data_IF_393767617425
#
_entry.id   IF_393767617425
#
_cell.length_a   1.000
_cell.length_b   1.000
_cell.length_c   1.000
_cell.angle_alpha   90.00
_cell.angle_beta   90.00
_cell.angle_gamma   90.00
#
_symmetry.space_group_name_H-M   'P 1'
#
loop_
_entity.id
_entity.type
_entity.pdbx_description
1 polymer ?
#
# COMPACT_ATOMS: atom_id res chain seq x y z
N UNK A 1 -12.29 -1.82 -10.71
CA UNK A 1 -11.48 -2.57 -11.32
C UNK A 1 -11.13 -4.17 -11.38
N UNK A 2 -11.71 -5.09 -10.48
CA UNK A 2 -12.08 -6.58 -10.98
C UNK A 2 -12.65 -6.32 -11.98
N UNK A 3 -14.12 -5.87 -12.18
CA UNK A 3 -15.36 -5.62 -13.59
C UNK A 3 -14.52 -4.94 -14.32
N UNK A 4 -13.58 -4.58 -14.88
CA UNK A 4 -12.70 -3.84 -15.21
C UNK A 4 -12.42 -4.92 -16.15
N UNK A 5 -11.05 -5.66 -15.72
CA UNK A 5 -10.27 -6.69 -15.55
C UNK A 5 -10.98 -7.98 -16.60
N UNK A 6 -12.54 -8.35 -15.88
CA UNK A 6 -13.10 -8.89 -16.39
C UNK A 6 -14.21 -9.02 -17.79
N UNK A 7 -14.75 -7.89 -17.91
CA UNK A 7 -15.26 -7.72 -18.72
C UNK A 7 -14.62 -6.79 -19.86
N UNK A 8 -13.44 -6.31 -19.60
CA UNK A 8 -13.28 -5.22 -21.19
C UNK A 8 -12.22 -6.11 -21.42
N UNK A 9 -11.35 -6.98 -20.51
CA UNK A 9 -10.01 -7.98 -20.87
C UNK A 9 -10.24 -9.66 -20.26
N UNK A 10 -11.28 -9.89 -20.29
CA UNK A 10 -12.22 -11.07 -20.37
C UNK A 10 -11.38 -12.24 -19.16
N UNK A 11 -10.76 -11.76 -18.22
CA UNK A 11 -10.13 -12.27 -17.26
C UNK A 11 -10.89 -13.08 -16.59
N UNK A 12 -10.41 -13.99 -16.49
CA UNK A 12 -11.39 -15.24 -15.84
C UNK A 12 -11.17 -14.99 -14.10
N UNK A 13 -12.90 -15.32 -13.39
CA UNK A 13 -12.88 -14.71 -12.01
C UNK A 13 -11.87 -15.17 -11.00
N UNK A 14 -11.36 -16.29 -11.23
CA UNK A 14 -10.94 -17.43 -10.43
C UNK A 14 -9.27 -16.86 -10.49
N UNK A 15 -8.84 -16.20 -11.30
CA UNK A 15 -7.17 -15.66 -11.51
C UNK A 15 -7.75 -14.65 -11.05
N UNK A 16 -8.73 -13.86 -10.18
CA UNK A 16 -8.98 -12.59 -9.25
C UNK A 16 -8.66 -12.62 -8.14
N UNK A 17 -7.81 -12.23 -7.54
CA UNK A 17 -7.57 -12.64 -5.74
C UNK A 17 -7.76 -10.99 -5.11
N UNK A 18 -8.91 -10.90 -4.59
CA UNK A 18 -8.83 -9.68 -3.48
C UNK A 18 -8.64 -9.62 -2.51
N UNK A 19 -7.93 -8.38 -1.90
CA UNK A 19 -7.97 -7.53 -0.65
C UNK A 19 -8.70 -7.33 -0.22
N UNK A 20 -9.44 -7.55 1.42
CA UNK A 20 -10.88 -7.02 1.44
C UNK A 20 -10.48 -6.24 3.08
N UNK A 21 -9.19 -6.06 3.60
CA UNK A 21 -8.78 -5.68 4.98
C UNK A 21 -7.76 -4.52 4.95
N UNK A 22 -7.14 -4.22 3.80
CA UNK A 22 -5.90 -2.99 3.62
C UNK A 22 -6.94 -2.04 3.71
N UNK A 23 -6.09 -0.92 4.18
CA UNK A 23 -6.96 0.53 4.71
C UNK A 23 -6.12 1.42 3.95
N UNK A 24 -4.49 1.10 3.89
CA UNK A 24 -3.64 2.04 3.13
C UNK A 24 -2.30 1.21 2.74
N UNK A 25 -1.91 2.05 2.37
CA UNK A 25 -0.23 1.23 1.23
C UNK A 25 0.38 0.22 2.31
N UNK A 26 0.50 0.60 3.10
CA UNK A 26 1.25 -0.37 4.48
C UNK A 26 0.36 -1.67 4.47
N UNK A 27 -0.65 -1.56 4.34
CA UNK A 27 -1.59 -2.35 5.08
C UNK A 27 -1.70 -3.34 3.61
N UNK A 28 -1.75 -3.45 2.79
CA UNK A 28 -1.77 -3.42 0.66
C UNK A 28 -0.48 -4.29 0.85
N UNK A 29 0.50 -3.92 1.32
CA UNK A 29 1.69 -4.51 1.58
C UNK A 29 1.77 -5.76 1.97
N UNK A 30 1.10 -5.63 3.49
CA UNK A 30 1.15 -6.75 4.36
C UNK A 30 -0.26 -7.87 4.12
N UNK A 31 -1.49 -7.39 3.84
CA UNK A 31 -2.25 -8.10 3.69
C UNK A 31 -2.35 -8.93 2.01
N UNK A 32 -1.67 -8.41 1.21
CA UNK A 32 -1.38 -9.01 -0.25
C UNK A 32 -0.50 -10.14 0.43
N UNK A 33 0.82 -9.97 1.15
CA UNK A 33 1.96 -10.70 1.73
C UNK A 33 1.10 -12.09 2.20
N UNK A 34 0.11 -11.58 3.42
CA UNK A 34 -0.03 -12.54 4.20
C UNK A 34 -1.33 -13.93 3.90
N UNK A 35 -2.28 -12.87 3.02
CA UNK A 35 -3.91 -13.45 2.11
C UNK A 35 -3.63 -14.31 1.24
N UNK A 36 -2.31 -13.85 -0.24
CA UNK A 36 -1.87 -14.56 -1.07
C UNK A 36 -0.60 -15.01 -1.17
N UNK A 37 0.65 -14.18 -1.08
CA UNK A 37 1.77 -14.42 -1.32
C UNK A 37 2.65 -15.89 -0.75
N UNK A 38 2.53 -15.68 0.99
CA UNK A 38 2.99 -16.64 1.55
C UNK A 38 1.98 -18.04 1.45
N UNK A 39 0.60 -18.11 1.19
CA UNK A 39 0.00 -19.12 0.91
C UNK A 39 0.13 -20.02 -0.78
N UNK A 40 0.37 -19.17 -1.44
CA UNK A 40 0.27 -19.45 -2.90
C UNK A 40 1.67 -19.77 -3.32
N UNK A 41 2.87 -19.21 -2.19
CA UNK A 41 4.25 -19.49 -2.89
C UNK A 41 5.04 -18.39 -3.96
N UNK A 42 4.16 -17.67 -3.99
CA UNK A 42 4.55 -16.58 -4.62
C UNK A 42 6.36 -16.27 -5.17
N UNK A 43 6.76 -15.99 -5.94
CA UNK A 43 8.17 -15.62 -6.63
C UNK A 43 9.01 -14.97 -7.05
N UNK A 44 7.51 -14.42 -8.02
CA UNK A 44 8.25 -13.23 -9.19
C UNK A 44 6.59 -12.27 -8.89
N UNK A 45 6.99 -11.01 -8.29
CA UNK A 45 5.26 -10.09 -8.37
C UNK A 45 5.88 -9.05 -9.12
N UNK A 46 4.50 -8.29 -9.96
CA UNK A 46 4.56 -7.57 -10.65
C UNK A 46 3.39 -6.14 -9.82
N UNK A 47 4.12 -5.09 -9.33
CA UNK A 47 2.87 -4.80 -7.97
C UNK A 47 2.68 -3.31 -9.09
N UNK A 48 2.31 -3.07 -9.41
CA UNK A 48 1.45 -1.75 -10.44
C UNK A 48 0.59 -0.44 -9.52
N UNK A 49 1.01 0.49 -9.55
CA UNK A 49 0.22 1.86 -9.34
C UNK A 49 0.51 2.99 -10.31
N UNK A 50 0.17 4.32 -9.73
CA UNK A 50 0.35 5.15 -10.03
C UNK A 50 1.67 5.69 -10.18
N UNK A 51 1.98 6.68 -11.24
CA UNK A 51 3.48 7.08 -10.92
C UNK A 51 3.79 8.25 -9.84
N UNK A 52 2.95 8.44 -9.43
CA UNK A 52 3.35 9.58 -8.13
C UNK A 52 3.16 9.12 -6.93
N UNK A 53 2.91 7.54 -6.88
CA UNK A 53 2.49 6.87 -5.53
C UNK A 53 3.47 5.79 -5.55
N UNK A 54 4.22 5.44 -6.89
CA UNK A 54 5.37 4.41 -6.72
C UNK A 54 6.09 4.25 -5.50
N UNK A 55 7.15 5.50 -5.57
CA UNK A 55 7.90 5.66 -4.43
C UNK A 55 7.08 5.30 -2.87
N UNK A 56 6.28 5.38 -2.27
CA UNK A 56 5.45 5.15 -0.91
C UNK A 56 4.95 3.80 -1.25
N UNK A 57 4.71 2.85 -2.12
CA UNK A 57 4.30 1.69 -2.74
C UNK A 57 5.52 0.85 -2.57
N UNK A 58 6.36 0.97 -3.27
CA UNK A 58 8.04 0.61 -3.37
C UNK A 58 8.75 0.73 -1.96
N UNK A 59 8.57 1.52 -1.15
CA UNK A 59 9.08 1.30 0.23
C UNK A 59 7.95 0.59 0.97
N UNK A 60 6.78 0.52 1.19
CA UNK A 60 6.30 0.22 2.03
C UNK A 60 6.29 -1.76 1.61
N UNK A 61 6.56 -2.07 0.52
CA UNK A 61 6.59 -3.61 -0.33
C UNK A 61 7.88 -4.27 -0.09
N UNK A 62 9.06 -3.33 -0.21
CA UNK A 62 10.62 -3.25 0.45
C UNK A 62 10.15 -3.73 1.73
N UNK A 63 9.67 -2.59 2.69
CA UNK A 63 9.95 -3.51 3.99
C UNK A 63 8.97 -4.53 4.41
N UNK A 64 7.87 -4.56 3.87
CA UNK A 64 6.73 -5.30 4.66
C UNK A 64 7.46 -7.21 4.06
N UNK A 65 7.54 -7.14 2.45
CA UNK A 65 8.03 -8.17 2.05
C UNK A 65 9.61 -8.79 2.10
N UNK A 66 10.29 -7.69 2.57
CA UNK A 66 11.85 -8.15 2.89
C UNK A 66 12.06 -8.19 4.49
N UNK A 67 10.70 -8.73 5.30
CA UNK A 67 11.42 -9.26 6.35
C UNK A 67 11.23 -11.42 6.73
N UNK A 68 12.13 -11.35 7.55
CA UNK A 68 12.21 -12.77 7.55
C UNK A 68 10.56 -13.12 8.18
N UNK A 69 10.23 -14.59 7.88
CA UNK A 69 10.87 -15.58 7.51
C UNK A 69 10.45 -15.35 5.46
N UNK A 70 10.43 -14.36 4.96
CA UNK A 70 9.34 -14.39 4.12
C UNK A 70 10.40 -13.99 2.83
N UNK A 71 11.52 -14.67 2.47
CA UNK A 71 12.79 -14.84 1.84
C UNK A 71 12.33 -15.30 0.16
N UNK A 72 12.93 -14.40 -0.78
CA UNK A 72 13.03 -14.94 -1.90
C UNK A 72 11.59 -14.43 -3.05
N UNK A 73 11.06 -13.49 -2.67
CA UNK A 73 10.11 -13.10 -3.62
C UNK A 73 10.86 -12.00 -4.47
N UNK A 74 10.85 -11.92 -6.00
CA UNK A 74 11.27 -10.55 -6.55
C UNK A 74 10.63 -9.64 -6.91
N UNK A 75 10.54 -8.35 -6.73
CA UNK A 75 9.59 -7.59 -6.82
C UNK A 75 9.84 -6.43 -8.13
N UNK A 76 8.93 -6.31 -9.37
CA UNK A 76 8.97 -5.68 -9.88
C UNK A 76 8.13 -4.31 -9.44
N UNK A 77 8.26 -3.44 -9.90
CA UNK A 77 7.40 -1.64 -9.52
C UNK A 77 7.06 -1.74 -11.09
N UNK A 78 5.95 -1.49 -11.34
CA UNK A 78 5.51 -0.32 -12.67
C UNK A 78 4.60 0.69 -12.23
N UNK A 79 4.73 1.42 -12.88
CA UNK A 79 3.67 2.72 -12.80
C UNK A 79 3.06 2.96 -14.36
N UNK A 80 1.98 3.43 -13.82
CA UNK A 80 0.96 3.69 -14.67
C UNK A 80 1.31 5.23 -14.57
N UNK A 81 0.55 5.90 -16.34
CA UNK A 81 0.75 7.33 -16.14
C UNK A 81 -0.63 7.92 -15.30
N UNK A 82 -0.18 9.11 -14.80
CA UNK A 82 -1.10 10.19 -13.98
C UNK A 82 -2.01 10.76 -15.08
N UNK A 83 -2.41 10.06 -15.52
CA UNK A 83 -3.57 10.61 -16.79
C UNK A 83 -4.85 11.24 -15.83
N UNK A 84 -5.67 12.50 -16.00
CA UNK A 84 -6.65 13.27 -15.56
C UNK A 84 -6.31 13.51 -14.24
N UNK A 85 -5.37 14.24 -13.20
CA UNK A 85 -4.81 14.83 -12.43
C UNK A 85 -3.97 15.82 -13.08
N UNK A 86 -4.27 17.37 -12.05
CA UNK A 86 -4.19 18.33 -12.70
C UNK A 86 -2.88 18.62 -11.92
N UNK A 87 -1.62 19.41 -12.10
CA UNK A 87 -0.21 19.27 -11.87
C UNK A 87 -0.36 19.82 -10.80
N UNK A 88 -1.10 20.74 -9.94
CA UNK A 88 -1.04 21.56 -8.60
C UNK A 88 -1.39 20.29 -7.57
N UNK A 89 -2.43 19.17 -8.41
CA UNK A 89 -2.90 17.90 -7.74
C UNK A 89 -1.49 16.88 -7.35
N UNK A 90 -0.33 16.77 -8.43
CA UNK A 90 0.63 16.26 -8.50
C UNK A 90 1.64 17.08 -7.77
N UNK A 91 1.91 17.83 -7.94
CA UNK A 91 2.80 18.71 -6.42
C UNK A 91 2.65 18.26 -5.05
N UNK A 92 1.20 18.98 -4.72
CA UNK A 92 1.03 18.59 -3.34
C UNK A 92 0.90 16.96 -2.70
N UNK A 93 0.13 16.29 -3.74
CA UNK A 93 0.90 14.53 -3.41
C UNK A 93 2.19 14.22 -3.74
N UNK A 94 2.91 15.20 -4.21
CA UNK A 94 4.46 14.36 -4.15
C UNK A 94 5.30 14.77 -2.80
N UNK A 95 4.75 16.00 -2.75
CA UNK A 95 5.49 16.32 -0.89
C UNK A 95 4.82 15.53 -0.04
N UNK A 96 3.72 15.31 0.27
CA UNK A 96 2.75 14.09 1.07
C UNK A 96 3.72 12.68 1.15
N UNK A 97 3.73 12.12 -0.33
CA UNK A 97 4.11 11.19 -0.91
C UNK A 97 6.01 10.84 -0.13
N UNK A 98 6.79 12.04 -0.18
CA UNK A 98 8.33 12.18 -0.07
C UNK A 98 8.23 11.91 1.54
N UNK A 99 7.12 12.70 2.17
CA UNK A 99 7.09 12.93 3.95
C UNK A 99 6.65 11.66 4.55
N UNK A 100 5.43 10.63 3.66
CA UNK A 100 5.33 9.76 3.92
C UNK A 100 6.29 8.41 3.77
N UNK A 101 6.80 8.68 2.54
CA UNK A 101 7.93 7.36 2.64
C UNK A 101 9.28 7.75 3.43
N UNK A 102 9.53 8.62 4.12
CA UNK A 102 10.26 9.16 5.09
C UNK A 102 10.08 8.72 6.44
N UNK A 103 8.84 8.78 6.64
CA UNK A 103 8.03 8.12 8.09
C UNK A 103 8.19 7.08 8.19
N UNK A 104 7.86 5.92 7.14
CA UNK A 104 7.85 4.49 6.24
C UNK A 104 8.99 4.03 6.88
N UNK A 105 10.73 4.70 6.47
CA UNK A 105 11.99 4.20 6.05
C UNK A 105 12.01 4.32 7.68
N UNK A 106 11.96 5.48 8.44
CA UNK A 106 11.83 5.27 10.22
C UNK A 106 11.68 4.45 10.80
N UNK A 107 10.17 4.09 10.58
CA UNK A 107 9.53 2.52 11.00
C UNK A 107 10.13 1.29 10.56
N UNK A 108 10.47 1.53 9.41
CA UNK A 108 10.98 0.11 8.44
C UNK A 108 12.50 -0.04 9.27
N UNK A 109 13.74 1.02 9.86
CA UNK A 109 14.53 0.54 10.43
C UNK A 109 14.55 0.19 11.86
N UNK A 110 13.85 0.14 12.29
CA UNK A 110 12.98 -0.10 14.19
C UNK A 110 12.38 -1.79 14.40
N UNK A 111 11.28 -1.92 12.86
CA UNK A 111 10.64 -3.19 12.98
C UNK A 111 11.07 -3.59 11.92
N UNK A 112 12.02 -4.74 12.07
CA UNK A 112 12.58 -5.32 11.13
C UNK A 112 12.47 -7.25 11.17
N UNK A 113 11.40 -7.53 11.66
CA UNK A 113 10.61 -8.76 11.78
C UNK A 113 8.82 -8.72 11.35
N UNK A 114 8.63 -9.98 11.10
CA UNK A 114 7.06 -9.80 10.54
C UNK A 114 6.40 -10.00 12.13
N UNK A 115 6.84 -10.41 12.99
CA UNK A 115 6.16 -10.55 14.01
C UNK A 115 6.03 -8.97 14.84
N UNK A 116 7.38 -8.42 14.86
CA UNK A 116 7.34 -7.34 15.19
C UNK A 116 6.70 -5.76 14.82
N UNK A 117 6.32 -6.83 13.01
CA UNK A 117 5.76 -6.03 12.88
C UNK A 117 3.94 -5.76 12.77
N UNK A 118 3.17 -7.25 12.83
CA UNK A 118 2.19 -7.36 13.49
C UNK A 118 2.08 -6.94 14.78
N UNK A 119 2.68 -7.11 15.12
CA UNK A 119 3.02 -5.80 16.57
C UNK A 119 2.60 -4.39 16.79
N UNK A 120 3.47 -3.79 16.20
CA UNK A 120 3.41 -2.30 15.68
C UNK A 120 2.26 -2.04 14.90
N UNK A 121 2.07 -2.91 13.84
CA UNK A 121 0.56 -3.00 13.11
C UNK A 121 -0.50 -2.34 13.92
N UNK A 122 -0.57 -3.50 15.29
CA UNK A 122 -2.27 -3.72 15.58
C UNK A 122 -2.00 -2.74 17.02
N UNK A 123 -1.02 -2.20 17.51
CA UNK A 123 -0.97 -1.49 18.39
C UNK A 123 -0.54 0.04 18.83
N UNK A 124 -0.18 0.40 17.29
CA UNK A 124 1.21 1.79 17.06
C UNK A 124 0.13 2.23 15.90
N UNK A 125 -0.30 1.44 14.42
CA UNK A 125 -0.50 2.54 13.29
C UNK A 125 -2.17 2.82 13.41
N UNK A 126 -2.18 4.11 12.44
CA UNK A 126 -3.70 4.69 12.83
C UNK A 126 -4.48 3.53 12.20
N UNK A 127 -4.40 3.10 10.94
CA UNK A 127 -5.26 2.60 10.54
C UNK A 127 -5.82 1.10 11.44
N UNK A 128 -5.15 0.16 12.28
CA UNK A 128 -5.24 -0.74 12.70
C UNK A 128 -5.16 -1.05 13.64
N UNK A 129 -4.61 0.20 15.10
CA UNK A 129 -4.63 0.02 16.47
C UNK A 129 -5.92 0.06 17.04
N UNK A 130 -6.03 -0.58 17.57
CA UNK A 130 -7.67 -0.20 18.28
C UNK A 130 -7.40 0.84 19.29
N UNK A 131 -6.51 1.36 20.00
CA UNK A 131 -6.40 2.49 21.20
C UNK A 131 -6.87 3.64 20.09
N UNK A 132 -6.20 3.48 18.14
CA UNK A 132 -6.37 4.57 17.48
C UNK A 132 -7.86 4.86 16.50
N UNK A 133 -8.80 3.99 16.75
CA UNK A 133 -10.12 3.39 16.37
C UNK A 133 -10.49 4.74 15.94
N UNK A 134 -11.14 5.82 16.72
CA UNK A 134 -11.67 7.04 16.85
C UNK A 134 -10.94 7.83 16.21
N UNK A 135 -9.61 7.77 15.40
CA UNK A 135 -9.09 8.63 14.70
C UNK A 135 -9.10 8.01 12.97
N UNK A 136 -9.76 6.99 13.29
CA UNK A 136 -10.64 6.42 11.57
C UNK A 136 -11.70 6.97 11.56
N UNK A 137 -11.61 7.60 10.23
CA UNK A 137 -13.23 8.29 9.52
C UNK A 137 -12.92 9.69 10.20
N UNK A 138 -12.13 10.00 10.92
CA UNK A 138 -12.34 12.23 11.19
C UNK A 138 -11.16 12.44 9.76
N UNK A 139 -12.51 13.05 8.91
CA UNK A 139 -12.55 13.76 7.56
C UNK A 139 -11.61 15.07 7.93
N UNK A 140 -11.64 15.81 8.93
CA UNK A 140 -11.11 17.01 9.20
C UNK A 140 -9.98 17.48 8.54
N UNK A 141 -8.88 16.56 8.01
CA UNK A 141 -8.30 16.58 7.47
C UNK A 141 -8.15 16.40 6.11
N UNK A 142 -8.97 16.01 5.43
CA UNK A 142 -10.04 15.63 4.05
C UNK A 142 -10.60 16.62 3.56
N UNK A 143 -10.96 18.30 4.23
CA UNK A 143 -11.73 19.14 3.93
C UNK A 143 -10.48 20.17 3.35
N UNK A 144 -9.41 20.08 3.62
CA UNK A 144 -8.61 21.41 3.09
C UNK A 144 -7.16 20.66 3.15
N UNK A 145 -6.87 19.83 2.72
CA UNK A 145 -6.35 19.23 1.88
C UNK A 145 -6.04 18.90 0.32
N UNK A 146 -5.35 20.11 -0.45
CA UNK A 146 -5.59 19.78 -1.68
C UNK A 146 -5.33 18.61 -2.57
N UNK A 147 -3.99 17.72 -1.60
CA UNK A 147 -3.80 16.23 -2.16
C UNK A 147 -5.15 14.85 -2.34
N UNK A 148 -5.94 15.22 -1.04
CA UNK A 148 -7.24 14.91 -0.93
C UNK A 148 -8.38 14.77 -1.71
N UNK A 149 -8.63 15.91 -2.21
CA UNK A 149 -9.30 16.66 -3.30
C UNK A 149 -10.18 16.05 -4.75
N UNK A 150 -9.77 14.77 -5.05
CA UNK A 150 -10.16 13.92 -5.81
C UNK A 150 -9.83 12.38 -5.54
N UNK A 151 -10.44 11.71 -4.46
CA UNK A 151 -10.39 10.30 -4.42
C UNK A 151 -11.83 10.08 -4.67
#
# INVERSE_FOLDING_TARGET
MAEYLMREHGVPAEAVLKDTASMDTIGNAYYSLCLHAIPLMWREVEIVTSAFHLPRTKAAFEWVWGMSPTGDVRMTFVSTEDAGVSNEALEARAVREAASVAALRENASRVTTLSAFNEWLYTTHKCYAVSRQHEIGDFSEMVDDPALKSY
#
